data_IF_079066249496
#
_entry.id   IF_079066249496
#
_cell.length_a   1.000
_cell.length_b   1.000
_cell.length_c   1.000
_cell.angle_alpha   90.00
_cell.angle_beta   90.00
_cell.angle_gamma   90.00
#
_symmetry.space_group_name_H-M   'P 1'
#
loop_
_entity.id
_entity.type
_entity.pdbx_description
1 polymer ?
#
# COMPACT_ATOMS: atom_id res chain seq x y z
N UNK A 1 -46.13 31.49 -3.73
CA UNK A 1 -45.77 30.04 -3.11
C UNK A 1 -46.02 29.08 -4.01
N UNK A 2 -45.23 28.78 -4.93
CA UNK A 2 -44.80 27.53 -5.92
C UNK A 2 -44.10 26.97 -5.61
N UNK A 3 -44.53 25.19 -5.71
CA UNK A 3 -43.83 24.60 -4.59
C UNK A 3 -43.39 23.43 -6.32
N UNK A 4 -42.41 23.26 -6.59
CA UNK A 4 -41.84 22.92 -7.89
C UNK A 4 -41.88 21.43 -8.02
N UNK A 5 -42.68 20.53 -8.48
CA UNK A 5 -43.30 19.08 -8.15
C UNK A 5 -42.31 18.22 -9.15
N UNK A 6 -41.09 17.78 -8.98
CA UNK A 6 -39.87 17.58 -9.77
C UNK A 6 -39.95 15.98 -9.39
N UNK A 7 -41.36 15.30 -9.63
CA UNK A 7 -41.26 13.74 -9.90
C UNK A 7 -40.86 13.04 -10.95
N UNK A 8 -40.22 11.62 -11.19
CA UNK A 8 -39.86 10.96 -12.63
C UNK A 8 -38.58 11.32 -13.02
N UNK A 9 -37.53 10.55 -13.60
CA UNK A 9 -37.11 9.24 -13.17
C UNK A 9 -35.86 9.31 -13.70
N UNK A 10 -34.73 8.28 -13.72
CA UNK A 10 -35.33 6.73 -13.80
C UNK A 10 -34.30 5.75 -12.59
N UNK A 11 -34.55 4.69 -12.15
CA UNK A 11 -33.59 4.08 -11.00
C UNK A 11 -32.41 3.74 -12.67
N UNK A 12 -31.45 4.25 -11.94
CA UNK A 12 -29.70 3.81 -12.03
C UNK A 12 -29.55 2.44 -11.90
N UNK A 13 -29.41 1.46 -12.80
CA UNK A 13 -28.61 0.22 -12.87
C UNK A 13 -27.66 0.64 -12.28
N UNK A 14 -27.30 -0.42 -11.00
CA UNK A 14 -25.86 -0.57 -10.38
C UNK A 14 -24.99 -1.57 -11.07
N UNK A 15 -23.83 -1.38 -11.79
CA UNK A 15 -23.12 -2.48 -12.26
C UNK A 15 -22.10 -2.45 -10.47
N UNK A 16 -22.96 -3.55 -10.16
CA UNK A 16 -22.20 -3.98 -8.68
C UNK A 16 -20.54 -4.62 -9.12
N UNK A 17 -19.54 -4.16 -9.87
CA UNK A 17 -18.49 -4.33 -10.30
C UNK A 17 -17.92 -2.99 -9.49
N UNK A 18 -18.00 -1.65 -9.85
CA UNK A 18 -17.73 -0.56 -9.52
C UNK A 18 -17.47 0.35 -8.02
N UNK A 19 -18.46 -0.30 -7.43
CA UNK A 19 -18.04 -0.03 -5.67
C UNK A 19 -17.38 -0.42 -5.48
N UNK A 20 -16.53 -1.67 -5.29
CA UNK A 20 -15.61 -2.16 -4.82
C UNK A 20 -13.79 -1.01 -4.95
N UNK A 21 -13.70 -0.74 -6.15
CA UNK A 21 -12.65 0.36 -6.67
C UNK A 21 -13.11 1.40 -5.60
N UNK A 22 -14.14 2.14 -5.84
CA UNK A 22 -14.77 3.14 -5.32
C UNK A 22 -14.76 3.07 -3.65
N UNK A 23 -14.57 2.17 -2.66
CA UNK A 23 -14.09 1.80 -1.17
C UNK A 23 -12.48 1.45 -1.38
N UNK A 24 -11.65 1.88 -2.63
CA UNK A 24 -10.53 2.05 -2.46
C UNK A 24 -9.89 3.32 -2.74
N UNK A 25 -10.99 3.82 -1.72
CA UNK A 25 -10.48 5.54 -1.02
C UNK A 25 -9.13 5.42 -0.48
N UNK A 26 -8.23 6.39 -0.98
CA UNK A 26 -6.79 6.80 -0.16
C UNK A 26 -6.28 7.22 0.96
N UNK A 27 -7.90 6.62 2.14
CA UNK A 27 -8.01 7.27 3.37
C UNK A 27 -7.28 6.53 4.52
N UNK A 28 -6.95 4.99 3.83
CA UNK A 28 -6.52 4.13 5.09
C UNK A 28 -5.24 3.01 4.51
N UNK A 29 -4.59 3.13 4.79
CA UNK A 29 -3.42 1.60 4.53
C UNK A 29 -4.07 0.64 3.24
N UNK A 30 -4.12 1.12 2.58
CA UNK A 30 -4.67 -0.19 1.49
C UNK A 30 -3.09 -0.49 0.48
N UNK A 31 -2.24 0.70 0.66
CA UNK A 31 -1.24 0.31 -0.10
C UNK A 31 -0.45 -1.29 0.32
N UNK A 32 0.07 -1.20 2.02
CA UNK A 32 0.29 -2.54 2.05
C UNK A 32 -0.13 -4.03 1.87
N UNK A 33 -1.68 -3.81 1.95
CA UNK A 33 -2.42 -4.80 1.60
C UNK A 33 -2.82 -5.14 -0.14
N UNK A 34 -2.61 -4.25 -0.74
CA UNK A 34 -2.25 -4.09 -2.26
C UNK A 34 -0.61 -4.49 -2.94
N UNK A 35 0.09 -4.14 -2.19
CA UNK A 35 1.41 -4.88 -2.61
C UNK A 35 1.38 -6.36 -2.21
N UNK A 36 0.93 -6.73 -1.20
CA UNK A 36 1.06 -8.09 -0.59
C UNK A 36 0.24 -9.39 -1.49
N UNK A 37 -0.73 -8.33 -2.56
CA UNK A 37 -1.63 -9.07 -3.84
C UNK A 37 -0.74 -9.11 -4.72
N UNK A 38 0.24 -8.53 -4.94
CA UNK A 38 1.02 -8.13 -6.04
C UNK A 38 2.10 -8.85 -5.86
N UNK A 39 2.49 -9.31 -4.02
CA UNK A 39 3.87 -9.91 -4.28
C UNK A 39 3.33 -11.64 -4.35
N UNK A 40 2.46 -11.89 -4.31
CA UNK A 40 1.58 -13.37 -4.40
C UNK A 40 1.30 -13.94 -6.04
N UNK A 41 1.06 -12.63 -7.07
CA UNK A 41 0.61 -12.83 -8.41
C UNK A 41 2.24 -12.32 -8.74
N UNK A 42 3.46 -12.01 -8.51
CA UNK A 42 4.63 -12.13 -9.00
C UNK A 42 5.61 -12.95 -8.69
N UNK A 43 5.35 -13.90 -7.67
CA UNK A 43 5.42 -15.55 -6.69
C UNK A 43 5.04 -15.98 -8.09
N UNK A 44 4.02 -16.20 -8.47
CA UNK A 44 3.31 -16.96 -9.00
C UNK A 44 3.94 -17.16 -10.71
N UNK A 45 4.11 -15.55 -11.10
CA UNK A 45 4.42 -15.37 -12.55
C UNK A 45 5.65 -15.97 -12.74
N UNK A 46 6.99 -16.11 -11.93
CA UNK A 46 8.61 -15.95 -11.30
C UNK A 46 8.56 -17.56 -11.68
N UNK A 47 7.48 -17.96 -10.81
CA UNK A 47 7.73 -19.70 -10.94
C UNK A 47 7.15 -19.97 -12.07
N UNK A 48 6.22 -19.87 -12.75
CA UNK A 48 5.63 -20.40 -14.12
C UNK A 48 6.60 -20.15 -14.84
N UNK A 49 7.58 -18.61 -15.07
CA UNK A 49 8.53 -18.42 -15.57
C UNK A 49 9.72 -19.31 -15.66
N UNK A 50 10.23 -19.87 -14.25
CA UNK A 50 11.03 -20.77 -14.02
C UNK A 50 10.80 -22.51 -14.14
N UNK A 51 9.51 -22.83 -14.72
CA UNK A 51 9.22 -23.93 -14.64
C UNK A 51 9.22 -23.99 -16.24
N UNK A 52 8.71 -22.76 -17.13
CA UNK A 52 8.86 -22.99 -18.64
C UNK A 52 10.47 -22.95 -19.01
N UNK A 53 11.46 -22.00 -18.00
CA UNK A 53 12.68 -21.62 -18.64
C UNK A 53 12.84 -23.16 -18.52
N UNK A 54 12.73 -24.04 -17.71
CA UNK A 54 13.02 -25.50 -17.54
C UNK A 54 13.13 -26.36 -18.49
N UNK A 55 12.07 -26.30 -19.02
CA UNK A 55 11.33 -26.83 -20.22
C UNK A 55 11.95 -26.59 -21.45
N UNK A 56 12.41 -25.28 -21.98
CA UNK A 56 12.35 -24.49 -22.92
C UNK A 56 14.14 -24.80 -22.82
N UNK A 57 14.33 -25.04 -21.99
CA UNK A 57 16.47 -26.04 -21.78
C UNK A 57 16.46 -27.18 -22.58
N UNK A 58 15.20 -28.09 -22.40
CA UNK A 58 15.18 -29.65 -23.44
C UNK A 58 15.05 -29.26 -24.26
N UNK A 59 14.41 -28.32 -25.38
CA UNK A 59 14.31 -27.91 -26.96
C UNK A 59 15.45 -27.47 -27.76
N UNK A 60 16.65 -27.23 -26.18
CA UNK A 60 17.39 -26.36 -27.03
C UNK A 60 18.69 -27.26 -26.86
N UNK A 61 19.14 -28.24 -27.91
CA UNK A 61 19.79 -28.85 -27.81
C UNK A 61 21.53 -28.25 -27.23
N UNK A 62 21.88 -27.11 -27.94
CA UNK A 62 22.90 -26.32 -27.83
C UNK A 62 23.20 -25.56 -26.26
N UNK A 63 22.20 -25.69 -25.41
CA UNK A 63 22.20 -24.68 -23.78
C UNK A 63 22.86 -26.14 -23.11
N UNK A 64 22.27 -27.46 -23.14
CA UNK A 64 22.71 -28.51 -22.74
C UNK A 64 22.64 -28.39 -20.77
N UNK A 65 23.60 -28.96 -20.26
CA UNK A 65 23.48 -28.64 -18.56
C UNK A 65 23.84 -26.89 -18.31
N UNK A 66 24.35 -26.60 -18.80
CA UNK A 66 25.01 -25.00 -18.72
C UNK A 66 23.62 -23.87 -18.48
N UNK A 67 22.71 -24.14 -19.25
CA UNK A 67 21.11 -23.34 -19.35
C UNK A 67 20.21 -23.73 -18.10
N UNK A 68 20.53 -25.17 -18.02
CA UNK A 68 19.64 -25.31 -17.23
C UNK A 68 19.97 -24.36 -15.54
N UNK A 69 21.52 -24.95 -15.19
CA UNK A 69 21.81 -23.98 -14.06
C UNK A 69 21.71 -22.37 -14.24
N UNK A 70 21.79 -21.70 -15.21
CA UNK A 70 21.75 -20.52 -15.29
C UNK A 70 19.70 -20.26 -15.01
N UNK A 71 19.41 -21.01 -15.94
CA UNK A 71 17.90 -21.07 -15.63
C UNK A 71 17.21 -20.88 -13.87
N UNK A 72 17.72 -21.61 -13.26
CA UNK A 72 17.78 -22.32 -11.88
C UNK A 72 18.66 -21.05 -11.20
N UNK A 73 19.23 -20.68 -11.44
CA UNK A 73 20.31 -19.11 -10.59
C UNK A 73 19.60 -18.25 -11.07
N UNK A 74 18.88 -17.77 -12.00
CA UNK A 74 18.20 -16.54 -12.38
C UNK A 74 16.83 -16.74 -12.00
N UNK A 75 15.96 -17.78 -11.86
CA UNK A 75 15.11 -17.97 -11.55
C UNK A 75 15.33 -17.67 -9.48
N UNK A 76 16.40 -18.13 -9.27
CA UNK A 76 16.40 -17.88 -7.36
C UNK A 76 16.64 -16.50 -7.68
N UNK A 77 17.34 -15.85 -8.35
CA UNK A 77 17.89 -14.58 -7.73
C UNK A 77 16.68 -13.55 -8.17
N UNK A 78 15.88 -13.60 -9.68
CA UNK A 78 14.23 -12.99 -9.57
C UNK A 78 13.63 -13.01 -8.41
N UNK A 79 13.15 -14.26 -8.22
CA UNK A 79 12.42 -14.61 -6.61
C UNK A 79 13.38 -13.65 -5.57
N UNK A 80 14.34 -13.51 -5.30
CA UNK A 80 14.96 -12.62 -3.96
C UNK A 80 15.09 -11.30 -4.55
N UNK A 81 14.94 -10.81 -5.60
CA UNK A 81 15.00 -9.66 -6.43
C UNK A 81 13.79 -9.31 -5.75
N UNK A 82 12.60 -9.94 -6.49
CA UNK A 82 11.11 -9.53 -6.49
C UNK A 82 10.60 -9.31 -4.45
N UNK A 83 11.23 -10.52 -4.04
CA UNK A 83 10.78 -10.28 -2.50
C UNK A 83 11.52 -8.80 -1.52
N UNK A 84 12.78 -8.71 -2.25
CA UNK A 84 13.47 -7.78 -1.50
C UNK A 84 12.45 -6.10 -2.37
N UNK A 85 12.05 -6.39 -3.64
CA UNK A 85 11.79 -4.84 -3.77
C UNK A 85 10.19 -4.58 -3.49
N UNK A 86 9.30 -5.82 -3.67
CA UNK A 86 8.32 -5.75 -2.49
C UNK A 86 8.05 -5.44 -0.99
N UNK A 87 9.57 -6.15 -0.23
CA UNK A 87 9.55 -5.56 1.21
C UNK A 87 9.96 -4.39 1.55
N UNK A 88 10.80 -3.66 0.67
CA UNK A 88 10.91 -2.22 0.44
C UNK A 88 10.00 -1.27 -0.03
N UNK A 89 9.41 -1.96 -0.33
CA UNK A 89 8.13 -0.71 -0.87
C UNK A 89 7.12 -0.53 0.30
N UNK A 90 6.38 -1.89 0.58
CA UNK A 90 5.78 -2.13 1.99
C UNK A 90 6.63 -1.20 3.70
N UNK A 91 7.86 -1.54 3.64
CA UNK A 91 8.41 -0.88 4.29
C UNK A 91 8.30 0.73 4.37
N UNK A 92 8.72 1.49 2.90
CA UNK A 92 8.57 2.58 2.75
C UNK A 92 7.20 3.01 3.46
N UNK A 93 5.80 2.23 2.63
CA UNK A 93 4.82 2.87 3.51
C UNK A 93 4.60 2.86 4.82
N UNK A 94 5.02 1.71 5.47
CA UNK A 94 5.27 1.56 6.70
C UNK A 94 5.88 2.82 7.50
N UNK A 95 7.42 3.37 7.26
CA UNK A 95 7.63 4.36 7.86
C UNK A 95 6.76 5.70 7.33
N UNK A 96 6.42 5.81 6.37
CA UNK A 96 5.60 6.77 5.89
C UNK A 96 4.40 7.22 7.09
N UNK A 97 3.95 5.80 7.65
CA UNK A 97 2.76 5.77 8.48
C UNK A 97 3.14 6.22 9.73
N UNK A 98 4.29 6.15 10.37
CA UNK A 98 4.61 5.96 11.50
C UNK A 98 4.50 7.52 11.34
N UNK A 99 5.91 8.37 10.81
CA UNK A 99 6.12 9.12 10.41
C UNK A 99 4.83 10.70 10.85
N UNK A 100 4.06 10.48 9.94
CA UNK A 100 2.64 10.83 9.97
C UNK A 100 2.08 10.61 11.73
N UNK A 101 1.96 9.74 11.94
CA UNK A 101 1.34 9.51 13.39
C UNK A 101 2.85 10.66 14.59
N UNK A 102 3.81 10.48 14.31
CA UNK A 102 4.34 10.84 15.16
C UNK A 102 4.49 12.66 14.95
N UNK A 103 4.01 13.29 13.63
CA UNK A 103 3.55 14.31 13.09
C UNK A 103 2.44 14.78 14.14
N UNK A 104 1.47 13.92 14.54
CA UNK A 104 0.10 14.34 15.00
C UNK A 104 0.59 14.20 16.54
N UNK A 105 0.86 13.42 16.95
CA UNK A 105 1.31 13.52 18.31
C UNK A 105 1.90 14.60 18.70
N UNK A 106 3.19 14.76 18.02
CA UNK A 106 3.50 16.50 18.10
C UNK A 106 2.59 17.46 18.20
N UNK A 107 1.63 17.98 17.51
CA UNK A 107 0.77 18.67 17.15
C UNK A 107 0.01 18.76 18.47
N UNK A 108 -0.38 17.51 18.84
CA UNK A 108 -0.99 17.64 19.71
C UNK A 108 -0.84 18.06 21.14
N UNK A 109 0.61 17.23 21.35
CA UNK A 109 1.59 18.30 22.59
C UNK A 109 1.70 19.56 22.72
N UNK A 110 2.00 19.96 20.79
CA UNK A 110 1.97 21.83 20.88
C UNK A 110 1.02 22.32 21.82
N UNK A 111 -0.23 21.88 21.42
CA UNK A 111 -1.93 22.17 21.99
C UNK A 111 -1.64 22.41 23.08
N UNK A 112 -1.10 21.49 23.82
CA UNK A 112 -1.26 20.87 25.51
C UNK A 112 -0.62 22.19 26.10
N UNK A 113 0.96 22.61 25.39
CA UNK A 113 1.63 23.64 25.62
C UNK A 113 1.34 24.78 25.74
N UNK A 114 0.62 25.26 24.72
CA UNK A 114 0.07 26.62 24.42
C UNK A 114 -1.11 26.60 25.40
N UNK A 115 -1.84 25.44 26.12
CA UNK A 115 -3.21 25.71 26.78
C UNK A 115 -2.55 26.07 27.63
N UNK A 116 -1.11 25.22 28.59
CA UNK A 116 -0.87 25.73 29.45
C UNK A 116 0.22 27.11 29.97
N UNK A 117 0.34 27.91 28.18
CA UNK A 117 1.06 29.07 28.62
C UNK A 117 0.29 29.98 28.90
N UNK A 118 -1.52 29.62 28.46
CA UNK A 118 -2.22 30.62 28.39
C UNK A 118 -2.96 31.16 29.88
N UNK A 119 -2.61 30.04 30.97
CA UNK A 119 -2.82 30.05 32.15
C UNK A 119 -2.18 31.34 32.81
N UNK A 120 -3.66 32.29 33.23
CA UNK A 120 -2.60 33.09 33.85
C UNK A 120 -1.75 32.57 35.27
N UNK A 121 -0.18 32.86 35.37
CA UNK A 121 0.57 33.00 36.19
C UNK A 121 -0.04 33.11 37.57
N UNK A 122 0.04 31.88 38.58
CA UNK A 122 -0.42 31.88 39.91
C UNK A 122 -0.29 32.93 41.05
N UNK A 123 0.96 33.67 40.32
CA UNK A 123 1.64 35.06 40.92
C UNK A 123 0.40 36.28 40.67
N UNK A 124 -0.40 36.19 40.07
CA UNK A 124 -1.67 37.42 39.61
C UNK A 124 -2.38 36.91 40.74
N UNK A 125 -2.88 36.21 41.21
CA UNK A 125 -4.14 35.46 42.11
C UNK A 125 -3.62 36.06 43.15
N UNK A 126 -2.58 35.93 44.09
CA UNK A 126 -1.84 35.99 45.47
C UNK A 126 -1.49 37.74 45.63
N UNK A 127 -1.65 38.74 44.72
CA UNK A 127 -1.33 40.01 45.04
C UNK A 127 -2.62 40.41 45.48
N UNK A 128 -3.89 40.14 45.82
CA UNK A 128 -5.16 40.79 46.28
C UNK A 128 -5.39 40.23 47.35
#
# INVERSE_FOLDING_TARGET
MSYNDSRYLPMKNKSSFGKWFGYLGFDHFIAPFLIKLIYWVGVLVIVSAGIGGFFATFDMPQRGLGGVLLALIATVLSLLLWRLMCELLILAFNIYARLVEIRNLLSSRQERMDAYRKVPNVRALNNE
#
